data_IF_607114679201
#
_entry.id   IF_607114679201
#
_cell.length_a   1.000
_cell.length_b   1.000
_cell.length_c   1.000
_cell.angle_alpha   90.00
_cell.angle_beta   90.00
_cell.angle_gamma   90.00
#
_symmetry.space_group_name_H-M   'P 1'
#
loop_
_entity.id
_entity.type
_entity.pdbx_description
1 polymer ?
#
# COMPACT_ATOMS: atom_id res chain seq x y z
N UNK A 1 10.47 -4.01 5.41
CA UNK A 1 11.03 -3.53 4.09
C UNK A 1 10.37 -4.55 3.35
N UNK A 2 9.51 -4.04 2.35
CA UNK A 2 9.06 -5.24 0.97
C UNK A 2 10.16 -5.74 0.50
N UNK A 3 9.91 -7.46 0.79
CA UNK A 3 10.51 -8.34 0.18
C UNK A 3 9.85 -8.44 -1.47
N UNK A 4 11.14 -8.14 -1.91
CA UNK A 4 11.01 -8.24 -3.86
C UNK A 4 10.27 -9.39 -4.61
N UNK A 5 10.15 -10.27 -3.38
CA UNK A 5 9.54 -11.77 -4.02
C UNK A 5 8.14 -11.24 -4.83
N UNK A 6 7.63 -10.88 -3.71
CA UNK A 6 5.89 -11.28 -4.32
C UNK A 6 5.52 -9.65 -5.67
N UNK A 7 6.51 -9.17 -5.47
CA UNK A 7 6.47 -8.30 -6.79
C UNK A 7 6.76 -9.25 -7.98
N UNK A 8 7.69 -9.76 -7.83
CA UNK A 8 8.54 -10.38 -8.94
C UNK A 8 7.70 -11.46 -9.26
N UNK A 9 6.87 -12.49 -8.43
CA UNK A 9 5.94 -13.27 -8.64
C UNK A 9 4.52 -12.34 -9.05
N UNK A 10 3.81 -11.51 -9.26
CA UNK A 10 3.27 -10.60 -9.63
C UNK A 10 3.69 -10.33 -11.06
N UNK A 11 4.68 -9.51 -11.24
CA UNK A 11 5.03 -9.34 -12.90
C UNK A 11 5.17 -10.64 -13.35
N UNK A 12 5.31 -11.55 -13.06
CA UNK A 12 5.60 -12.96 -13.65
C UNK A 12 4.54 -13.57 -14.55
N UNK A 13 3.22 -13.29 -13.19
CA UNK A 13 1.68 -13.89 -13.51
C UNK A 13 1.02 -12.97 -14.76
N UNK A 14 1.47 -11.94 -14.62
CA UNK A 14 0.95 -10.55 -15.72
C UNK A 14 1.95 -11.06 -17.08
N UNK A 15 3.13 -11.09 -17.09
CA UNK A 15 4.15 -12.15 -18.07
C UNK A 15 3.07 -13.39 -18.81
N UNK A 16 2.60 -14.31 -17.68
CA UNK A 16 2.16 -14.76 -18.21
C UNK A 16 0.41 -15.03 -18.97
N UNK A 17 -0.12 -14.21 -18.24
CA UNK A 17 -1.29 -13.91 -18.74
C UNK A 17 -1.89 -12.95 -19.94
N UNK A 18 -0.64 -12.51 -20.25
CA UNK A 18 -0.77 -12.03 -21.61
C UNK A 18 -0.89 -12.46 -22.79
N UNK A 19 -2.07 -11.67 -23.77
CA UNK A 19 -2.82 -12.50 -25.44
C UNK A 19 -1.39 -13.00 -26.08
N UNK A 20 -1.91 -14.08 -26.62
CA UNK A 20 -1.09 -15.02 -27.54
C UNK A 20 0.12 -14.03 -28.62
N UNK A 21 -0.53 -13.00 -29.12
CA UNK A 21 0.41 -11.95 -29.86
C UNK A 21 1.59 -11.53 -29.17
N UNK A 22 1.00 -11.51 -27.78
CA UNK A 22 2.17 -10.47 -27.08
C UNK A 22 3.35 -11.70 -26.63
N UNK A 23 3.22 -12.49 -26.69
CA UNK A 23 3.80 -14.10 -25.86
C UNK A 23 4.80 -14.67 -27.24
N UNK A 24 4.28 -14.26 -28.49
CA UNK A 24 5.00 -14.47 -29.91
C UNK A 24 6.20 -13.39 -29.99
N UNK A 25 6.39 -12.51 -29.03
CA UNK A 25 7.17 -11.11 -29.05
C UNK A 25 8.32 -12.03 -28.96
N UNK A 26 9.76 -11.18 -29.55
CA UNK A 26 11.39 -11.83 -28.89
C UNK A 26 11.44 -11.49 -27.07
N UNK A 27 12.01 -12.22 -27.11
CA UNK A 27 12.60 -12.29 -25.38
C UNK A 27 13.04 -10.83 -24.92
N UNK A 28 13.54 -10.17 -25.65
CA UNK A 28 14.12 -9.64 -25.44
C UNK A 28 13.18 -7.94 -24.85
N UNK A 29 11.96 -8.41 -25.90
CA UNK A 29 10.90 -7.46 -25.61
C UNK A 29 10.22 -7.80 -24.50
N UNK A 30 9.78 -8.65 -24.03
CA UNK A 30 9.43 -9.37 -22.78
C UNK A 30 10.52 -9.03 -21.72
N UNK A 31 11.58 -9.33 -21.99
CA UNK A 31 12.95 -8.47 -20.67
C UNK A 31 12.49 -6.88 -20.53
N UNK A 32 12.24 -6.19 -21.53
CA UNK A 32 12.26 -5.04 -21.51
C UNK A 32 10.73 -4.73 -20.83
N UNK A 33 10.10 -5.35 -21.31
CA UNK A 33 8.62 -4.83 -20.15
C UNK A 33 8.93 -5.70 -18.77
N UNK A 34 9.26 -6.69 -19.08
CA UNK A 34 9.65 -6.99 -17.44
C UNK A 34 10.22 -5.94 -16.47
N UNK A 35 10.76 -5.52 -16.41
CA UNK A 35 12.39 -4.23 -16.41
C UNK A 35 10.95 -2.99 -15.95
N UNK A 36 10.55 -2.93 -17.43
CA UNK A 36 9.94 -1.23 -17.42
C UNK A 36 8.40 -1.55 -15.69
N UNK A 37 7.91 -2.64 -16.18
CA UNK A 37 7.09 -3.34 -14.68
C UNK A 37 7.37 -3.00 -13.14
N UNK A 38 8.13 -3.38 -13.43
CA UNK A 38 9.73 -3.93 -11.94
C UNK A 38 9.82 -2.26 -11.35
N UNK A 39 10.58 -1.52 -12.18
CA UNK A 39 10.52 0.20 -11.94
C UNK A 39 9.41 1.00 -11.61
N UNK A 40 8.15 0.66 -12.78
CA UNK A 40 6.97 1.16 -11.84
C UNK A 40 6.61 0.77 -10.60
N UNK A 41 6.55 -0.45 -10.60
CA UNK A 41 6.60 -0.87 -9.23
C UNK A 41 7.15 -0.56 -8.06
N UNK A 42 8.66 -0.08 -8.01
CA UNK A 42 9.40 0.04 -7.05
C UNK A 42 9.47 1.55 -7.15
N UNK A 43 8.48 2.16 -7.86
CA UNK A 43 7.95 4.03 -7.72
C UNK A 43 6.61 4.20 -7.05
N UNK A 44 5.65 2.89 -7.03
CA UNK A 44 4.62 2.88 -6.18
C UNK A 44 5.18 2.64 -4.85
N UNK A 45 5.30 3.14 -4.42
CA UNK A 45 5.30 3.15 -2.75
C UNK A 45 4.49 2.37 -1.99
N UNK A 46 4.65 1.50 -2.13
CA UNK A 46 3.75 -0.04 -1.86
C UNK A 46 3.89 -0.43 -0.43
N UNK A 47 3.44 -0.95 0.00
CA UNK A 47 3.32 -1.28 1.55
C UNK A 47 2.76 -2.85 1.54
N UNK A 48 3.19 -3.45 2.34
CA UNK A 48 2.81 -4.93 2.50
C UNK A 48 1.24 -4.91 3.40
N UNK A 49 -0.25 -6.05 2.97
CA UNK A 49 -1.28 -5.90 3.44
C UNK A 49 -1.22 -5.53 5.43
N UNK A 50 -0.20 -6.37 5.52
CA UNK A 50 -0.08 -6.39 7.34
C UNK A 50 0.41 -5.35 7.82
N UNK A 51 1.70 -4.56 7.07
CA UNK A 51 1.90 -3.33 7.38
C UNK A 51 0.57 -1.66 7.43
N UNK A 52 -0.13 -2.24 5.86
CA UNK A 52 -1.19 -1.22 6.17
C UNK A 52 -2.04 -1.77 7.15
N UNK A 53 -2.51 -2.86 7.37
CA UNK A 53 -3.50 -3.06 8.88
C UNK A 53 -2.84 -2.24 9.91
N UNK A 54 -1.79 -2.61 10.18
CA UNK A 54 -1.29 -2.29 11.58
C UNK A 54 -1.07 -0.84 11.77
N UNK A 55 -0.76 -0.16 10.69
CA UNK A 55 -0.93 1.37 10.93
C UNK A 55 -2.30 1.55 10.84
N UNK A 56 -3.02 1.71 9.80
CA UNK A 56 -4.32 1.57 10.35
C UNK A 56 -5.32 1.09 11.32
N UNK A 57 -5.07 0.38 12.41
CA UNK A 57 -5.08 0.02 13.30
C UNK A 57 -4.80 0.94 14.34
N UNK A 58 -3.29 1.76 14.17
CA UNK A 58 -2.81 3.05 15.15
C UNK A 58 -3.68 3.79 14.40
N UNK A 59 -4.19 4.62 13.50
CA UNK A 59 -4.99 5.51 12.99
C UNK A 59 -5.42 5.27 14.12
N UNK A 60 -6.97 4.71 13.91
CA UNK A 60 -8.43 3.94 14.49
C UNK A 60 -8.14 4.14 15.80
N UNK A 61 -6.73 3.88 16.76
CA UNK A 61 -6.86 3.74 18.19
C UNK A 61 -6.88 5.26 18.57
N UNK A 62 -6.08 6.20 17.49
CA UNK A 62 -5.25 7.69 17.64
C UNK A 62 -6.59 8.44 17.84
N UNK A 63 -7.56 7.99 17.07
CA UNK A 63 -8.88 8.93 16.65
C UNK A 63 -9.61 8.54 17.86
N UNK A 64 -9.83 7.33 18.33
CA UNK A 64 -11.00 6.90 19.47
C UNK A 64 -10.02 8.06 21.01
N UNK A 65 -8.47 7.53 20.71
CA UNK A 65 -8.11 8.88 21.82
C UNK A 65 -8.15 10.38 21.53
N UNK A 66 -8.61 10.89 20.78
CA UNK A 66 -8.38 12.39 20.57
C UNK A 66 -10.10 12.63 20.80
N UNK A 67 -10.65 12.00 20.16
CA UNK A 67 -11.87 12.15 20.45
C UNK A 67 -12.94 12.41 21.95
N UNK A 68 -11.99 11.55 22.78
CA UNK A 68 -11.84 10.99 23.84
C UNK A 68 -11.94 12.50 24.52
N UNK A 69 -10.42 12.46 24.26
CA UNK A 69 -9.81 14.05 24.86
C UNK A 69 -10.98 15.24 24.34
N UNK A 70 -10.96 15.35 23.47
CA UNK A 70 -11.94 16.97 22.71
C UNK A 70 -13.19 16.35 23.71
N UNK A 71 -13.91 15.37 24.01
CA UNK A 71 -14.64 15.35 24.96
C UNK A 71 -14.50 15.73 26.15
N UNK A 72 -13.21 15.29 26.92
CA UNK A 72 -13.01 15.69 28.44
C UNK A 72 -12.80 17.50 28.64
N UNK A 73 -12.40 17.80 27.35
CA UNK A 73 -11.84 19.31 27.41
C UNK A 73 -13.32 20.28 27.20
N UNK A 74 -14.22 19.62 26.44
CA UNK A 74 -15.29 20.52 26.47
C UNK A 74 -16.14 20.50 27.49
N UNK A 75 -15.88 19.22 27.92
CA UNK A 75 -16.91 19.09 29.83
C UNK A 75 -16.00 20.28 30.52
N UNK A 76 -14.81 19.84 30.63
CA UNK A 76 -13.44 21.09 32.08
C UNK A 76 -14.03 22.63 31.26
N UNK A 77 -14.03 22.99 30.20
CA UNK A 77 -14.46 24.18 29.30
C UNK A 77 -15.93 24.28 30.08
N UNK A 78 -16.64 23.86 29.71
CA UNK A 78 -18.34 24.05 29.99
C UNK A 78 -18.53 23.78 31.83
N UNK A 79 -17.34 23.24 32.73
CA UNK A 79 -17.57 23.58 33.96
C UNK A 79 -16.97 24.99 34.50
N UNK A 80 -15.55 25.31 33.57
CA UNK A 80 -15.32 26.69 33.75
C UNK A 80 -16.05 27.73 33.83
N UNK A 81 -17.16 27.77 32.72
CA UNK A 81 -17.95 29.04 32.25
C UNK A 81 -18.91 29.47 33.25
N UNK A 82 -19.05 28.40 34.07
CA UNK A 82 -19.77 28.31 35.52
C UNK A 82 -19.71 29.04 36.28
#
# INVERSE_FOLDING_TARGET
MIDPKPINDFVQKILDELPVGIKELPTEIQSHLRAALLDAFSKMELVTREEFDTQSAVLRKTRMKLEMLEKQITELESNQSS
#
